data_IF_495524917911
#
_entry.id   IF_495524917911
#
_cell.length_a   1.000
_cell.length_b   1.000
_cell.length_c   1.000
_cell.angle_alpha   90.00
_cell.angle_beta   90.00
_cell.angle_gamma   90.00
#
_symmetry.space_group_name_H-M   'P 1'
#
loop_
_entity.id
_entity.type
_entity.pdbx_description
1 polymer ?
#
# COMPACT_ATOMS: atom_id res chain seq x y z
N UNK A 1 -78.08 -0.39 -24.70
CA UNK A 1 -77.06 -1.54 -24.95
C UNK A 1 -75.80 -1.35 -25.22
N UNK A 2 -75.36 -2.41 -24.69
CA UNK A 2 -73.92 -2.95 -25.04
C UNK A 2 -73.18 -1.73 -26.48
N UNK A 3 -71.92 -1.05 -25.53
CA UNK A 3 -70.43 -0.87 -26.50
C UNK A 3 -69.36 -1.74 -25.36
N UNK A 4 -68.95 -2.48 -25.70
CA UNK A 4 -67.46 -2.73 -25.51
C UNK A 4 -66.53 -2.05 -26.27
N UNK A 5 -65.46 -1.42 -25.69
CA UNK A 5 -64.30 -1.00 -26.24
C UNK A 5 -63.63 -1.77 -25.48
N UNK A 6 -62.59 -2.51 -26.34
CA UNK A 6 -61.50 -3.41 -25.85
C UNK A 6 -60.21 -2.22 -25.58
N UNK A 7 -59.90 -1.77 -24.24
CA UNK A 7 -58.58 -1.09 -24.38
C UNK A 7 -57.22 -2.31 -24.39
N UNK A 8 -56.54 -2.08 -25.12
CA UNK A 8 -55.19 -3.38 -24.92
C UNK A 8 -54.07 -2.35 -24.44
N UNK A 9 -53.97 -2.49 -23.01
CA UNK A 9 -52.78 -2.22 -22.63
C UNK A 9 -51.61 -3.02 -23.22
N UNK A 10 -50.84 -1.74 -24.01
CA UNK A 10 -49.69 -2.51 -24.62
C UNK A 10 -48.20 -2.45 -23.24
N UNK A 11 -48.18 -3.24 -22.38
CA UNK A 11 -47.00 -3.00 -21.47
C UNK A 11 -45.26 -3.10 -22.16
N UNK A 12 -45.25 -1.50 -22.55
CA UNK A 12 -43.70 -1.29 -23.01
C UNK A 12 -42.92 -1.72 -22.10
N UNK A 13 -42.06 -2.71 -21.77
CA UNK A 13 -40.93 -3.57 -21.68
C UNK A 13 -39.68 -1.91 -21.96
N UNK A 14 -39.22 -1.07 -21.10
CA UNK A 14 -38.21 -0.02 -20.90
C UNK A 14 -37.23 -1.18 -20.35
N UNK A 15 -36.39 -1.68 -21.27
CA UNK A 15 -35.04 -2.70 -20.95
C UNK A 15 -34.15 -1.20 -20.76
N UNK A 16 -34.15 -1.08 -19.32
CA UNK A 16 -32.70 -0.35 -18.62
C UNK A 16 -31.54 -1.12 -18.81
N UNK A 17 -30.68 -0.57 -20.15
CA UNK A 17 -29.42 -1.17 -20.65
C UNK A 17 -28.61 -0.74 -19.45
N UNK A 18 -28.42 -0.90 -18.32
CA UNK A 18 -27.17 -0.08 -17.46
C UNK A 18 -25.75 -0.24 -18.55
N UNK A 19 -25.38 1.25 -18.21
CA UNK A 19 -24.57 1.35 -19.35
C UNK A 19 -22.98 0.22 -19.45
N UNK A 20 -22.49 0.03 -20.13
CA UNK A 20 -21.24 -1.17 -19.81
C UNK A 20 -20.68 -0.47 -19.18
N UNK A 21 -20.04 -1.12 -17.96
CA UNK A 21 -19.13 -0.13 -17.51
C UNK A 21 -17.52 -0.41 -18.17
N UNK A 22 -17.39 0.57 -18.97
CA UNK A 22 -16.10 0.98 -19.67
C UNK A 22 -14.63 -0.39 -19.06
N UNK A 23 -14.51 -0.74 -19.64
CA UNK A 23 -12.90 -1.19 -19.32
C UNK A 23 -12.21 -0.21 -18.38
N UNK A 24 -11.54 -0.64 -17.59
CA UNK A 24 -9.94 0.25 -17.37
C UNK A 24 -9.06 0.18 -17.98
N UNK A 25 -9.08 1.55 -18.73
CA UNK A 25 -7.77 1.82 -18.95
C UNK A 25 -6.49 1.70 -18.84
N UNK A 26 -5.38 0.89 -19.91
CA UNK A 26 -4.44 -0.27 -19.30
C UNK A 26 -3.24 1.03 -18.62
N UNK A 27 -2.87 0.11 -17.72
CA UNK A 27 -2.21 0.85 -17.31
C UNK A 27 -0.36 1.38 -18.18
N UNK A 28 -0.50 2.97 -17.99
CA UNK A 28 0.67 3.25 -18.58
C UNK A 28 1.71 2.95 -17.97
N UNK A 29 2.67 1.54 -18.77
CA UNK A 29 4.13 1.35 -18.50
C UNK A 29 5.03 2.26 -17.91
N UNK A 30 5.15 2.04 -16.92
CA UNK A 30 6.46 3.17 -16.33
C UNK A 30 7.89 2.39 -16.60
N UNK A 31 9.01 2.91 -16.86
CA UNK A 31 10.14 2.28 -16.94
C UNK A 31 10.78 3.45 -16.05
N UNK A 32 10.63 3.33 -14.97
CA UNK A 32 11.39 3.72 -13.80
C UNK A 32 13.17 3.16 -13.28
N UNK A 33 13.79 4.09 -13.34
CA UNK A 33 15.01 3.40 -12.46
C UNK A 33 15.35 3.92 -11.52
N UNK A 34 16.44 3.05 -10.67
CA UNK A 34 16.85 3.56 -9.53
C UNK A 34 18.37 3.28 -9.65
N UNK A 35 19.10 4.52 -8.53
CA UNK A 35 20.56 4.01 -8.36
C UNK A 35 20.65 2.81 -7.59
N UNK A 36 21.52 1.79 -8.37
CA UNK A 36 22.11 0.57 -7.46
C UNK A 36 23.23 1.36 -6.29
N UNK A 37 23.16 1.05 -4.97
CA UNK A 37 23.69 1.39 -4.34
C UNK A 37 24.86 -0.45 -3.43
N UNK A 38 25.40 -0.05 -2.77
CA UNK A 38 26.21 -1.30 -2.63
C UNK A 38 25.19 -2.12 -1.51
N UNK A 39 25.40 -3.51 -1.29
CA UNK A 39 24.83 -4.69 -0.23
C UNK A 39 25.80 -5.13 0.02
N UNK A 40 26.48 -4.26 1.27
CA UNK A 40 27.92 -5.05 1.45
C UNK A 40 27.65 -6.19 2.43
N UNK A 41 26.60 -5.26 3.67
CA UNK A 41 26.43 -6.42 4.89
C UNK A 41 25.10 -6.57 5.46
N UNK A 42 24.85 -8.08 5.21
CA UNK A 42 23.35 -8.23 5.55
C UNK A 42 22.04 -7.30 6.62
N UNK A 43 21.58 -6.41 6.10
CA UNK A 43 20.60 -6.09 6.68
C UNK A 43 19.88 -6.87 8.36
N UNK A 44 19.95 -6.39 9.32
CA UNK A 44 19.27 -7.88 9.90
C UNK A 44 18.93 -6.87 11.82
N UNK A 45 17.68 -7.50 12.03
CA UNK A 45 17.57 -6.98 13.25
C UNK A 45 18.34 -6.77 14.50
N UNK A 46 18.91 -5.97 14.93
CA UNK A 46 19.78 -5.66 16.52
C UNK A 46 19.41 -6.04 17.71
N UNK A 47 18.15 -5.38 17.30
CA UNK A 47 17.00 -5.20 18.47
C UNK A 47 14.95 -4.71 18.74
N UNK A 48 14.50 -4.72 19.65
CA UNK A 48 13.33 -4.75 19.13
C UNK A 48 12.10 -5.16 20.04
N UNK A 49 10.72 -4.84 19.89
CA UNK A 49 9.70 -5.42 20.24
C UNK A 49 8.70 -5.79 18.94
N UNK A 50 9.42 -7.32 18.53
CA UNK A 50 8.36 -7.22 17.27
C UNK A 50 7.81 -8.87 17.06
N UNK A 51 7.09 -9.62 16.32
CA UNK A 51 6.76 -10.60 15.94
C UNK A 51 8.13 -11.48 14.81
N UNK A 52 8.50 -12.82 15.02
CA UNK A 52 8.53 -12.98 13.58
C UNK A 52 7.71 -13.82 13.03
N UNK A 53 8.06 -13.28 11.33
CA UNK A 53 7.06 -13.41 10.47
C UNK A 53 6.35 -15.33 10.28
N UNK A 54 5.05 -15.08 10.36
CA UNK A 54 4.85 -16.98 10.51
C UNK A 54 3.57 -16.62 9.17
N UNK A 55 2.99 -18.08 8.56
CA UNK A 55 2.14 -18.67 7.73
C UNK A 55 0.86 -17.84 8.22
N UNK A 56 0.63 -17.04 7.18
CA UNK A 56 -0.76 -15.96 6.88
C UNK A 56 -0.73 -14.70 7.71
N UNK A 57 0.85 -14.40 8.45
CA UNK A 57 0.86 -12.62 9.01
C UNK A 57 1.04 -12.12 7.66
N UNK A 58 1.42 -10.90 7.84
CA UNK A 58 1.90 -9.86 6.60
C UNK A 58 3.41 -10.47 6.44
N UNK A 59 3.48 -9.59 5.47
CA UNK A 59 4.52 -10.18 4.00
C UNK A 59 5.45 -9.51 5.11
N UNK A 60 6.96 -10.29 5.47
CA UNK A 60 7.92 -9.66 6.20
C UNK A 60 8.64 -10.20 6.87
N UNK A 61 9.95 -9.93 8.00
CA UNK A 61 10.63 -10.89 8.59
C UNK A 61 10.32 -10.51 9.77
N UNK A 62 10.04 -8.98 10.26
CA UNK A 62 10.16 -8.69 11.37
C UNK A 62 8.75 -7.67 11.29
N UNK A 63 8.07 -8.45 12.06
CA UNK A 63 6.60 -8.06 12.06
C UNK A 63 5.95 -6.85 13.59
N UNK A 64 5.77 -5.47 13.19
CA UNK A 64 5.66 -4.80 14.35
C UNK A 64 4.45 -4.52 14.31
N UNK A 65 3.42 -5.09 14.89
CA UNK A 65 1.80 -5.03 14.71
C UNK A 65 0.93 -4.02 15.45
N UNK A 66 2.11 -3.63 16.78
CA UNK A 66 0.90 -3.33 18.07
C UNK A 66 1.93 -1.70 18.27
N UNK A 67 1.05 -0.96 18.54
CA UNK A 67 1.37 0.35 18.95
C UNK A 67 2.50 0.32 19.97
N UNK A 68 4.12 1.14 19.61
CA UNK A 68 5.20 1.03 20.72
C UNK A 68 5.95 -0.31 20.24
N UNK A 69 5.37 -1.38 19.54
CA UNK A 69 6.64 -2.14 19.05
C UNK A 69 7.31 -1.17 18.24
N UNK A 70 8.80 -1.83 17.92
CA UNK A 70 9.66 -1.65 17.30
C UNK A 70 10.26 -2.25 16.42
N UNK A 71 11.54 -2.50 16.11
CA UNK A 71 12.34 -3.06 15.10
C UNK A 71 13.84 -2.37 14.82
N UNK A 72 14.88 -2.82 15.63
CA UNK A 72 16.59 -1.48 15.06
C UNK A 72 16.88 -2.84 13.99
N UNK A 73 17.06 -2.06 13.06
CA UNK A 73 18.47 -2.99 12.43
C UNK A 73 19.83 -1.86 11.67
N UNK A 74 20.31 -2.91 11.88
CA UNK A 74 21.54 -2.60 10.96
C UNK A 74 21.95 -3.48 9.97
N UNK A 75 23.01 -2.87 9.43
CA UNK A 75 23.64 -3.28 7.90
C UNK A 75 23.67 -2.20 6.74
N UNK A 76 23.90 -3.11 5.45
CA UNK A 76 24.02 -1.76 4.09
C UNK A 76 23.58 -2.41 3.07
N UNK A 77 22.24 -2.20 2.86
CA UNK A 77 21.37 -2.91 1.94
C UNK A 77 20.12 -1.78 1.47
N UNK A 78 19.32 -2.94 1.02
CA UNK A 78 17.66 -1.98 1.22
C UNK A 78 16.97 -2.61 1.98
N UNK A 79 15.72 -2.27 2.28
CA UNK A 79 14.63 -2.59 3.78
C UNK A 79 13.66 -2.23 2.57
N UNK A 80 12.25 -3.64 2.94
CA UNK A 80 10.70 -3.19 2.52
C UNK A 80 10.41 -2.61 3.64
N UNK A 81 9.60 -1.87 4.13
CA UNK A 81 8.49 -1.93 4.79
C UNK A 81 7.22 -1.63 4.20
N UNK A 82 6.57 -2.56 4.80
CA UNK A 82 4.94 -2.90 4.06
C UNK A 82 4.22 -2.43 5.01
N UNK A 83 3.22 -2.02 4.76
CA UNK A 83 2.01 -1.63 5.04
C UNK A 83 0.54 -1.94 5.31
N UNK A 84 -0.18 -2.78 6.26
CA UNK A 84 -1.34 -3.15 6.50
C UNK A 84 -2.59 -2.64 6.62
N UNK A 85 -3.41 -1.82 6.68
CA UNK A 85 -4.42 -0.87 7.05
C UNK A 85 -5.39 -1.83 7.79
N UNK A 86 -5.80 -2.13 8.99
CA UNK A 86 -6.72 -3.22 9.46
C UNK A 86 -7.94 -2.58 9.77
N UNK A 87 -9.07 -1.47 9.03
CA UNK A 87 -9.65 -0.87 8.86
C UNK A 87 -11.21 -1.55 9.46
N UNK A 88 -11.29 -2.93 9.31
CA UNK A 88 -11.92 -3.67 10.19
C UNK A 88 -12.14 -4.27 11.65
N UNK A 89 -11.26 -3.72 12.38
CA UNK A 89 -10.40 -3.48 13.56
C UNK A 89 -10.63 -1.94 14.43
N UNK A 90 -10.05 -1.19 13.27
CA UNK A 90 -10.25 -0.11 14.24
C UNK A 90 -9.99 1.00 12.89
N UNK A 91 -10.80 2.19 13.06
CA UNK A 91 -10.68 3.63 12.49
C UNK A 91 -10.79 4.36 12.45
N UNK A 92 -10.21 5.85 11.93
CA UNK A 92 -9.66 7.09 12.70
C UNK A 92 -8.41 7.21 12.09
N UNK A 93 -7.82 8.50 12.57
CA UNK A 93 -6.42 9.17 12.28
C UNK A 93 -5.54 7.80 12.27
N UNK A 94 -4.75 7.94 10.99
CA UNK A 94 -3.86 6.55 11.28
C UNK A 94 -2.72 7.87 11.39
N UNK A 95 -1.38 7.58 12.60
CA UNK A 95 -0.55 7.76 12.19
C UNK A 95 0.85 7.15 11.93
N UNK A 96 1.88 7.83 11.49
CA UNK A 96 2.78 6.97 10.80
C UNK A 96 3.92 6.04 11.67
N UNK A 97 4.65 5.14 11.21
CA UNK A 97 5.75 4.31 11.97
C UNK A 97 6.75 5.85 11.91
N UNK A 98 7.39 5.94 13.35
CA UNK A 98 8.62 6.60 13.25
C UNK A 98 9.99 6.04 12.79
N UNK A 99 10.83 6.94 12.30
CA UNK A 99 12.31 6.13 11.68
C UNK A 99 12.65 6.66 12.82
N UNK A 100 13.22 6.62 13.69
CA UNK A 100 14.41 7.01 14.78
C UNK A 100 15.81 6.41 14.81
N UNK A 101 16.70 6.46 15.75
CA UNK A 101 17.84 5.75 16.02
C UNK A 101 18.71 6.23 15.20
N UNK A 102 18.65 6.89 13.45
CA UNK A 102 19.49 6.62 12.48
C UNK A 102 20.79 7.14 12.73
N UNK A 103 21.53 5.71 12.36
CA UNK A 103 23.04 6.85 12.44
C UNK A 103 23.52 5.95 10.93
N UNK A 104 24.59 6.80 10.35
CA UNK A 104 24.88 6.61 9.19
C UNK A 104 23.77 6.88 7.96
N UNK A 105 23.46 6.49 7.11
CA UNK A 105 22.60 6.48 6.16
C UNK A 105 21.10 6.16 5.91
N UNK A 106 20.12 6.52 5.73
CA UNK A 106 18.85 6.06 5.89
C UNK A 106 17.79 6.95 4.84
N UNK A 107 17.89 6.35 3.45
CA UNK A 107 17.14 7.43 2.25
C UNK A 107 15.73 6.32 1.97
N UNK A 108 14.77 7.04 2.16
CA UNK A 108 13.39 6.53 0.95
C UNK A 108 14.06 6.85 -0.26
N UNK A 109 13.74 5.37 -1.44
CA UNK A 109 14.26 4.76 -2.60
C UNK A 109 13.40 5.18 -3.34
N UNK A 110 12.40 4.68 -3.40
CA UNK A 110 11.15 3.82 -3.86
C UNK A 110 9.82 3.27 -3.25
N UNK A 111 8.31 4.02 -4.11
CA UNK A 111 7.71 2.90 -3.27
C UNK A 111 6.86 2.38 -4.22
N UNK A 112 6.02 1.26 -3.80
CA UNK A 112 5.36 0.37 -4.68
C UNK A 112 4.05 0.02 -3.90
N UNK A 113 4.26 -1.64 -4.08
CA UNK A 113 3.10 -2.67 -3.81
C UNK A 113 1.86 -2.40 -4.22
N UNK A 114 2.17 -1.44 -5.68
CA UNK A 114 0.55 -1.75 -6.44
C UNK A 114 -0.58 -0.89 -6.17
N UNK A 115 -0.12 0.38 -5.12
CA UNK A 115 -1.03 1.32 -4.93
C UNK A 115 -0.67 2.07 -3.49
N UNK A 116 -1.39 3.33 -3.37
CA UNK A 116 -0.79 4.38 -2.23
C UNK A 116 -1.85 4.00 -0.99
N UNK A 117 -2.57 3.86 -0.07
CA UNK A 117 -3.61 3.71 1.30
C UNK A 117 -4.77 4.38 0.64
N UNK A 118 -4.52 5.60 0.16
CA UNK A 118 -5.93 6.66 -0.20
C UNK A 118 -6.64 6.15 -1.50
N UNK A 119 -5.81 5.58 -2.18
CA UNK A 119 -6.20 5.04 -3.69
C UNK A 119 -7.64 4.13 -4.03
N UNK A 120 -8.54 4.23 -5.00
CA UNK A 120 -9.49 3.34 -4.79
C UNK A 120 -9.55 2.02 -5.54
N UNK A 121 -9.43 0.88 -5.18
CA UNK A 121 -9.09 -0.24 -5.58
C UNK A 121 -10.60 -1.11 -6.75
N UNK A 122 -9.73 -1.54 -7.88
CA UNK A 122 -9.94 -1.83 -8.78
C UNK A 122 -11.53 -2.93 -8.52
N UNK A 123 -11.49 -3.26 -7.24
CA UNK A 123 -12.69 -4.54 -6.67
C UNK A 123 -11.97 -4.30 -4.90
N UNK A 124 -13.47 -4.63 -4.42
CA UNK A 124 -12.73 -5.21 -2.86
C UNK A 124 -12.03 -6.49 -2.77
N UNK A 125 -11.52 -6.92 -1.62
CA UNK A 125 -11.38 -7.99 -0.99
C UNK A 125 -12.78 -8.49 -0.51
N UNK A 126 -13.22 -10.01 -1.09
CA UNK A 126 -14.27 -10.43 -1.02
C UNK A 126 -14.97 -10.43 0.30
N UNK A 127 -16.35 -9.72 0.91
CA UNK A 127 -16.57 -9.48 1.76
C UNK A 127 -16.29 -8.15 2.85
N UNK A 128 -15.75 -7.23 1.50
CA UNK A 128 -14.91 -6.57 2.67
C UNK A 128 -15.80 -4.62 1.61
N UNK A 129 -16.73 -3.93 1.85
CA UNK A 129 -17.60 -2.87 1.24
C UNK A 129 -16.64 -1.97 0.96
N UNK A 130 -15.48 -2.33 0.69
CA UNK A 130 -14.47 -1.36 0.42
C UNK A 130 -14.38 -0.42 -0.81
N UNK A 131 -14.01 0.94 0.11
CA UNK A 131 -14.15 2.03 -1.21
C UNK A 131 -12.40 2.43 -1.75
N UNK A 132 -11.72 2.50 -0.06
CA UNK A 132 -10.05 2.47 -0.65
C UNK A 132 -9.41 1.49 -0.07
N UNK A 133 -8.51 1.93 0.06
CA UNK A 133 -7.63 0.20 0.78
C UNK A 133 -7.48 1.20 2.35
N UNK A 134 -8.18 2.03 3.11
CA UNK A 134 -7.84 1.93 4.10
C UNK A 134 -9.53 2.49 4.64
N UNK A 135 -10.95 1.73 3.96
CA UNK A 135 -12.06 1.72 4.71
C UNK A 135 -13.00 1.62 3.64
N UNK A 136 -14.06 1.16 4.43
CA UNK A 136 -15.42 1.27 3.84
C UNK A 136 -16.50 1.82 4.60
N UNK A 137 -17.86 2.35 3.70
CA UNK A 137 -18.77 2.93 4.35
C UNK A 137 -19.73 1.95 5.73
N UNK A 138 -19.29 0.32 5.81
CA UNK A 138 -19.57 -0.04 6.83
C UNK A 138 -19.11 -0.32 7.84
N UNK A 139 -17.55 -0.23 7.82
CA UNK A 139 -16.78 -0.03 8.54
C UNK A 139 -15.89 1.22 9.36
N UNK A 140 -16.29 2.35 8.43
CA UNK A 140 -15.45 3.28 8.36
C UNK A 140 -14.33 3.73 7.71
N UNK A 141 -13.50 4.24 7.81
CA UNK A 141 -12.42 5.03 7.45
C UNK A 141 -11.09 4.89 8.05
N UNK A 142 -10.16 4.73 7.79
CA UNK A 142 -8.99 5.33 8.84
C UNK A 142 -8.02 6.01 7.54
N UNK A 143 -7.08 6.88 7.99
CA UNK A 143 -6.82 8.03 6.89
C UNK A 143 -5.78 8.58 7.88
N UNK A 144 -4.54 9.08 6.87
CA UNK A 144 -3.34 9.40 7.38
C UNK A 144 -3.91 11.08 8.00
N UNK A 145 -3.15 11.37 9.37
CA UNK A 145 -3.51 11.97 9.80
C UNK A 145 -2.82 14.07 9.46
N UNK A 146 -1.39 13.95 8.95
CA UNK A 146 -0.96 14.78 8.23
C UNK A 146 -1.42 14.67 6.48
N UNK A 147 -2.32 14.15 6.10
CA UNK A 147 -2.27 13.82 4.29
C UNK A 147 -1.31 13.22 3.69
N UNK A 148 -0.16 12.55 4.31
CA UNK A 148 0.60 11.73 3.95
C UNK A 148 -0.01 10.75 3.03
N UNK A 149 0.15 10.21 2.21
CA UNK A 149 -0.61 9.32 1.44
C UNK A 149 1.01 8.18 0.88
N UNK A 150 0.84 7.33 2.18
CA UNK A 150 2.05 6.26 2.41
C UNK A 150 1.84 4.86 0.86
N UNK A 151 2.42 4.25 0.35
CA UNK A 151 2.82 3.74 -0.27
C UNK A 151 2.82 2.21 -0.13
N UNK A 152 1.77 1.11 -0.24
CA UNK A 152 1.75 -0.20 0.11
C UNK A 152 2.84 -0.79 0.39
N UNK A 153 3.81 -0.57 -0.33
CA UNK A 153 5.63 -0.60 0.62
C UNK A 153 6.58 0.31 -0.44
N UNK A 154 7.09 0.18 1.32
CA UNK A 154 7.90 1.81 1.05
C UNK A 154 9.34 1.07 1.23
N UNK A 155 10.29 1.40 0.58
CA UNK A 155 11.75 0.87 0.18
C UNK A 155 12.60 2.11 0.78
N UNK A 156 14.01 1.80 1.23
CA UNK A 156 14.63 2.66 1.84
C UNK A 156 16.15 1.89 1.62
N UNK A 157 16.77 2.70 1.23
CA UNK A 157 18.40 2.12 1.35
C UNK A 157 18.51 2.74 3.00
N UNK A 158 19.86 2.00 3.50
CA UNK A 158 20.39 1.21 5.01
C UNK A 158 21.47 1.70 4.85
N UNK A 159 22.56 2.61 4.83
CA UNK A 159 24.08 2.28 5.47
C UNK A 159 24.23 2.47 6.74
N UNK A 160 24.34 1.98 7.88
CA UNK A 160 23.99 2.21 9.16
C UNK A 160 22.91 1.59 10.49
N UNK A 161 22.45 2.06 10.94
CA UNK A 161 21.73 1.62 11.92
C UNK A 161 20.25 2.39 11.61
N UNK A 162 18.74 2.03 11.54
CA UNK A 162 17.62 2.76 12.23
C UNK A 162 16.83 1.93 12.98
N UNK A 163 15.66 2.72 13.54
CA UNK A 163 14.45 1.83 14.49
C UNK A 163 13.54 2.83 13.56
N UNK A 164 12.41 1.37 13.46
CA UNK A 164 11.04 1.84 12.76
C UNK A 164 10.41 1.35 14.08
N UNK A 165 9.44 2.36 14.50
CA UNK A 165 8.70 1.83 15.59
C UNK A 165 7.15 2.35 14.92
N UNK A 166 6.11 1.35 15.50
CA UNK A 166 4.71 1.28 15.30
C UNK A 166 3.84 2.43 16.09
N UNK A 167 3.40 3.28 15.72
CA UNK A 167 2.77 4.19 16.29
C UNK A 167 0.93 4.64 15.67
N UNK A 168 0.45 3.53 15.98
CA UNK A 168 -0.71 3.41 15.78
C UNK A 168 -1.67 4.13 16.77
N UNK A 169 -2.39 4.70 16.40
CA UNK A 169 -3.77 5.50 17.43
C UNK A 169 -4.53 6.19 16.76
N UNK A 170 -6.12 5.31 16.92
CA UNK A 170 -7.35 5.69 16.17
C UNK A 170 -7.32 4.34 15.37
N UNK A 171 -6.84 4.59 13.44
CA UNK A 171 -6.82 3.47 12.57
C UNK A 171 -5.48 2.38 13.33
N UNK A 172 -5.98 1.39 12.92
CA UNK A 172 -5.21 0.45 13.10
C UNK A 172 -4.42 -0.13 11.86
N UNK A 173 -3.01 -0.72 12.06
CA UNK A 173 -2.40 -1.14 11.07
C UNK A 173 -1.14 -1.83 11.74
N UNK A 174 -0.74 -2.85 10.56
CA UNK A 174 0.49 -3.35 10.45
C UNK A 174 1.35 -2.95 9.82
N UNK A 175 2.61 -3.34 10.74
CA UNK A 175 4.17 -2.93 9.79
C UNK A 175 4.82 -4.13 9.49
N UNK A 176 5.39 -4.56 8.35
CA UNK A 176 6.18 -5.49 8.23
C UNK A 176 7.74 -5.33 7.33
N UNK A 177 8.37 -5.61 8.03
CA UNK A 177 9.99 -4.96 7.93
C UNK A 177 10.52 -6.00 7.53
N UNK A 178 11.58 -5.66 6.24
CA UNK A 178 12.67 -7.27 5.81
C UNK A 178 13.42 -6.12 4.89
N UNK A 179 14.70 -7.27 4.97
CA UNK A 179 15.67 -7.36 3.95
C UNK A 179 15.23 -7.50 3.03
N UNK A 180 15.78 -6.63 1.94
CA UNK A 180 15.14 -6.44 0.43
C UNK A 180 16.30 -6.15 -0.64
N UNK A 181 16.57 -6.96 -1.86
CA UNK A 181 16.97 -6.75 -2.75
C UNK A 181 16.74 -5.88 -3.38
N UNK A 182 18.01 -4.62 -4.38
CA UNK A 182 17.44 -3.63 -5.34
C UNK A 182 17.05 -4.50 -6.82
N UNK A 183 17.10 -5.68 -7.24
CA UNK A 183 16.57 -6.40 -7.92
C UNK A 183 14.85 -6.42 -8.11
N UNK A 184 14.73 -6.80 -6.79
CA UNK A 184 13.24 -6.87 -6.37
C UNK A 184 12.21 -5.82 -5.97
N UNK A 185 13.46 -4.79 -5.92
CA UNK A 185 12.31 -3.25 -5.81
C UNK A 185 12.39 -2.70 -7.60
N UNK A 186 13.46 -2.87 -7.99
CA UNK A 186 13.25 -2.85 -9.35
C UNK A 186 11.89 -3.70 -10.01
N UNK A 187 11.76 -4.59 -9.94
CA UNK A 187 10.85 -5.30 -10.28
C UNK A 187 9.87 -5.01 -10.03
N UNK A 188 9.06 -5.10 -8.09
CA UNK A 188 8.07 -4.16 -7.67
C UNK A 188 7.35 -3.01 -8.85
N UNK A 189 8.31 -1.76 -8.82
CA UNK A 189 8.10 -0.81 -9.35
C UNK A 189 7.73 -0.96 -10.89
N UNK A 190 8.26 -1.58 -11.83
CA UNK A 190 8.41 -1.64 -13.02
C UNK A 190 7.37 -2.78 -13.96
N UNK A 191 6.38 -3.96 -12.68
CA UNK A 191 5.84 -4.76 -13.11
C UNK A 191 4.32 -4.22 -13.04
N UNK A 192 3.58 -4.70 -13.90
CA UNK A 192 2.47 -4.35 -13.81
C UNK A 192 1.36 -4.88 -13.40
N UNK A 193 0.44 -4.23 -12.44
CA UNK A 193 -0.46 -5.14 -11.67
C UNK A 193 -1.21 -6.14 -12.27
N UNK A 194 -1.26 -7.53 -11.95
CA UNK A 194 -2.20 -8.60 -12.83
C UNK A 194 -3.37 -8.05 -12.62
N UNK A 195 -4.24 -8.71 -13.85
CA UNK A 195 -5.42 -8.01 -14.22
C UNK A 195 -6.79 -8.46 -12.96
N UNK A 196 -6.14 -9.46 -12.47
CA UNK A 196 -6.60 -10.13 -11.44
C UNK A 196 -7.30 -9.74 -9.52
N UNK A 197 -6.19 -8.60 -9.88
CA UNK A 197 -5.95 -8.78 -8.01
C UNK A 197 -6.87 -6.64 -8.04
N UNK A 198 -6.23 -6.80 -6.93
CA UNK A 198 -6.85 -5.30 -5.90
C UNK A 198 -5.59 -3.72 -6.46
N UNK A 199 -4.47 -4.35 -7.51
CA UNK A 199 -3.60 -3.72 -7.47
C UNK A 199 -3.41 -3.10 -8.41
N UNK A 200 -3.46 -1.36 -8.49
CA UNK A 200 -3.51 -0.62 -9.63
C UNK A 200 -2.96 0.34 -10.52
N UNK A 201 -2.04 0.03 -10.00
CA UNK A 201 -0.75 1.32 -10.74
C UNK A 201 0.95 0.27 -10.46
N UNK A 202 1.66 1.37 -11.07
CA UNK A 202 2.90 1.22 -11.05
C UNK A 202 3.34 1.85 -9.69
N UNK A 203 4.72 1.14 -9.50
CA UNK A 203 5.62 2.11 -8.31
C UNK A 203 6.59 3.45 -9.00
N UNK A 204 6.97 3.74 -7.89
CA UNK A 204 7.76 4.73 -8.68
C UNK A 204 9.41 5.08 -7.26
N UNK A 205 10.10 5.43 -8.22
CA UNK A 205 11.40 5.90 -7.53
C UNK A 205 11.53 7.07 -6.64
N UNK A 206 11.83 7.32 -6.12
CA UNK A 206 11.93 9.07 -5.25
C UNK A 206 13.37 9.03 -4.63
N UNK A 207 14.45 8.18 -5.40
CA UNK A 207 15.63 8.49 -5.15
C UNK A 207 15.92 9.74 -5.82
N UNK A 208 16.98 10.27 -4.79
CA UNK A 208 17.52 11.27 -5.15
C UNK A 208 18.13 11.83 -6.35
N UNK A 209 19.18 10.86 -6.06
CA UNK A 209 20.09 10.48 -7.24
C UNK A 209 19.49 10.53 -9.22
N UNK A 210 18.16 9.84 -8.95
CA UNK A 210 17.75 10.23 -10.30
C UNK A 210 16.69 11.18 -10.40
N UNK A 211 17.28 12.18 -9.96
CA UNK A 211 16.25 13.46 -9.62
C UNK A 211 14.80 13.26 -9.46
N UNK A 212 14.04 11.88 -8.98
CA UNK A 212 12.94 11.76 -8.73
C UNK A 212 12.74 11.77 -7.42
N UNK A 213 12.73 12.75 -6.08
CA UNK A 213 12.53 13.26 -5.30
C UNK A 213 11.19 13.80 -4.82
N UNK A 214 10.38 13.88 -4.41
CA UNK A 214 8.94 14.59 -4.56
C UNK A 214 9.56 16.01 -4.27
N UNK A 215 10.85 16.12 -3.79
CA UNK A 215 11.19 17.60 -3.31
C UNK A 215 11.44 18.32 -4.58
N UNK A 216 9.66 18.65 -5.15
CA UNK A 216 9.88 19.92 -6.04
C UNK A 216 8.73 20.01 -6.68
N UNK A 217 7.36 20.47 -6.56
CA UNK A 217 7.06 21.80 -7.21
C UNK A 217 6.53 22.89 -6.57
#
# INVERSE_FOLDING_TARGET
MNWIAFVNLALGLLSYSSPAVASPSPLRTRSTQLTHRPETTTVNATGGTYEAYKPGYLAGTWEVFKRGEYVTLKGTGYIRVRWEVEYWKGVGPIYEPTFDGISGTFLFVAGGGGYQMSDTPQGCPQGTGCKNFTGSNEYGYSYPWDGYNPWHNMYYYLDGEVTITNHEAGGLYNVGVQAYSYDNILSDINTAPTSSGNLIKYGYSYDPAEGSCPCSA
#
